data_IF_397306054371
#
_entry.id   IF_397306054371
#
_cell.length_a   1.000
_cell.length_b   1.000
_cell.length_c   1.000
_cell.angle_alpha   90.00
_cell.angle_beta   90.00
_cell.angle_gamma   90.00
#
_symmetry.space_group_name_H-M   'P 1'
#
loop_
_entity.id
_entity.type
_entity.pdbx_description
1 polymer ?
#
# COMPACT_ATOMS: atom_id res chain seq x y z
N UNK A 1 -30.37 6.09 0.61
CA UNK A 1 -28.84 6.14 1.27
C UNK A 1 -27.85 5.79 0.25
N UNK A 2 -26.60 6.58 -0.18
CA UNK A 2 -25.66 6.18 -0.29
C UNK A 2 -25.10 5.40 0.38
N UNK A 3 -24.42 4.01 0.38
CA UNK A 3 -23.59 3.39 1.13
C UNK A 3 -22.74 3.56 0.43
N UNK A 4 -21.54 4.02 1.11
CA UNK A 4 -20.14 4.91 0.93
C UNK A 4 -19.07 2.73 0.60
N UNK A 5 -18.81 2.70 -0.69
CA UNK A 5 -18.30 1.73 -1.17
C UNK A 5 -16.68 1.95 -0.73
N UNK A 6 -15.37 1.63 -0.09
CA UNK A 6 -14.59 1.27 0.01
C UNK A 6 -13.51 0.35 -1.11
N UNK A 7 -13.11 0.73 -1.94
CA UNK A 7 -12.74 -0.53 -2.87
C UNK A 7 -11.52 -0.95 -2.27
N UNK A 8 -11.35 -1.94 -2.20
CA UNK A 8 -10.15 -2.68 -1.84
C UNK A 8 -9.27 -3.37 -3.31
N UNK A 9 -8.35 -2.87 -3.65
CA UNK A 9 -7.29 -3.17 -4.72
C UNK A 9 -6.54 -4.15 -3.93
N UNK A 10 -6.26 -5.20 -4.55
CA UNK A 10 -5.35 -6.40 -3.97
C UNK A 10 -4.53 -6.43 -5.86
N UNK A 11 -2.66 -6.49 -5.57
CA UNK A 11 -2.28 -6.70 -6.37
C UNK A 11 -1.95 -7.77 -6.43
N UNK A 12 -1.90 -8.48 -8.01
CA UNK A 12 -1.59 -9.81 -8.41
C UNK A 12 0.12 -10.00 -8.45
N UNK A 13 0.95 -10.51 -7.98
CA UNK A 13 2.25 -10.83 -8.65
C UNK A 13 2.10 -12.68 -9.11
N UNK A 14 0.91 -13.37 -9.09
CA UNK A 14 0.82 -14.37 -9.56
C UNK A 14 -0.88 -15.09 -9.53
N UNK A 15 -1.29 -16.23 -10.53
CA UNK A 15 -2.60 -16.75 -10.29
C UNK A 15 -3.26 -16.82 -9.48
N UNK A 16 -2.56 -17.98 -8.48
CA UNK A 16 -3.25 -19.62 -7.99
C UNK A 16 -3.77 -19.37 -6.48
N UNK A 17 -2.37 -18.79 -5.40
CA UNK A 17 -2.87 -18.83 -4.20
C UNK A 17 -3.79 -17.08 -3.61
N UNK A 18 -3.66 -16.23 -4.36
CA UNK A 18 -4.44 -15.25 -4.41
C UNK A 18 -6.09 -15.34 -4.57
N UNK A 19 -6.27 -16.00 -5.81
CA UNK A 19 -7.84 -16.13 -6.24
C UNK A 19 -8.42 -16.94 -4.84
N UNK A 20 -8.35 -17.73 -3.89
CA UNK A 20 -8.57 -18.20 -2.83
C UNK A 20 -8.87 -17.25 -1.95
N UNK A 21 -7.02 -16.27 -1.84
CA UNK A 21 -7.66 -15.08 -0.60
C UNK A 21 -8.63 -13.79 -1.31
N UNK A 22 -8.50 -13.52 -2.39
CA UNK A 22 -9.84 -12.64 -2.81
C UNK A 22 -10.73 -12.99 -2.64
N UNK A 23 -10.91 -14.59 -3.21
CA UNK A 23 -12.62 -14.97 -2.84
C UNK A 23 -13.00 -14.95 -1.44
N UNK A 24 -12.08 -15.20 -0.50
CA UNK A 24 -12.21 -15.41 1.04
C UNK A 24 -12.54 -13.98 1.09
N UNK A 25 -11.60 -12.70 1.13
CA UNK A 25 -12.19 -11.43 1.13
C UNK A 25 -13.24 -11.01 0.44
N UNK A 26 -13.58 -11.23 -0.48
CA UNK A 26 -15.12 -11.24 -1.17
C UNK A 26 -15.92 -11.52 -0.24
N UNK A 27 -15.89 -12.80 0.46
CA UNK A 27 -16.82 -13.59 1.39
C UNK A 27 -17.15 -12.74 3.01
N UNK A 28 -15.79 -12.31 3.47
CA UNK A 28 -15.75 -12.19 4.52
C UNK A 28 -15.76 -10.55 4.67
N UNK A 29 -15.65 -10.21 3.84
CA UNK A 29 -15.70 -7.89 4.01
C UNK A 29 -17.26 -7.78 4.18
N UNK A 30 -17.40 -6.82 4.92
CA UNK A 30 -18.98 -6.39 5.06
C UNK A 30 -19.36 -5.49 4.17
N UNK A 31 -20.62 -5.43 3.69
CA UNK A 31 -20.92 -4.91 2.38
C UNK A 31 -21.08 -3.45 1.70
N UNK A 32 -20.05 -2.65 2.47
CA UNK A 32 -19.31 -1.73 2.07
C UNK A 32 -18.29 -2.16 1.46
N UNK A 33 -17.67 -3.13 1.07
CA UNK A 33 -16.23 -3.33 0.79
C UNK A 33 -16.39 -4.02 -1.05
N UNK A 34 -15.80 -3.06 -1.77
CA UNK A 34 -15.80 -4.47 -2.91
C UNK A 34 -14.70 -4.59 -3.60
N UNK A 35 -13.75 -5.94 -3.48
CA UNK A 35 -12.51 -6.28 -4.35
C UNK A 35 -12.10 -6.07 -5.34
N UNK A 36 -11.27 -5.68 -6.24
CA UNK A 36 -11.45 -5.38 -7.53
C UNK A 36 -9.61 -5.89 -7.81
N UNK A 37 -9.47 -6.86 -8.97
CA UNK A 37 -7.94 -7.09 -8.76
C UNK A 37 -7.57 -5.98 -10.18
N UNK A 38 -6.57 -6.14 -10.73
CA UNK A 38 -5.70 -5.50 -11.83
C UNK A 38 -6.46 -5.94 -12.86
N UNK A 39 -6.78 -7.76 -13.28
CA UNK A 39 -7.79 -7.95 -14.26
C UNK A 39 -8.53 -7.52 -14.24
N UNK A 40 -9.48 -6.86 -13.55
CA UNK A 40 -10.39 -5.97 -13.73
C UNK A 40 -10.42 -4.61 -13.84
N UNK A 41 -9.42 -3.98 -13.56
CA UNK A 41 -9.48 -2.84 -14.06
C UNK A 41 -8.71 -2.35 -16.02
N UNK A 42 -8.27 -3.89 -16.60
CA UNK A 42 -7.84 -3.53 -17.61
C UNK A 42 -9.00 -3.33 -18.75
N UNK A 43 -10.16 -3.65 -18.32
CA UNK A 43 -11.18 -3.51 -19.35
C UNK A 43 -11.50 -1.86 -19.51
N UNK A 44 -10.97 -1.05 -18.67
CA UNK A 44 -11.46 0.32 -19.19
C UNK A 44 -10.16 1.16 -19.44
N UNK A 45 -10.71 1.84 -20.63
CA UNK A 45 -9.65 2.17 -22.12
C UNK A 45 -8.64 2.57 -21.98
N UNK A 46 -7.22 2.54 -21.78
CA UNK A 46 -5.93 3.03 -21.89
C UNK A 46 -5.92 4.48 -22.93
N UNK A 47 -6.29 5.83 -22.21
CA UNK A 47 -5.69 6.85 -22.95
C UNK A 47 -4.21 7.73 -22.51
N UNK A 48 -3.22 6.71 -22.32
CA UNK A 48 -1.79 7.33 -22.16
C UNK A 48 -0.77 6.39 -22.77
N UNK A 49 -0.02 7.18 -23.76
CA UNK A 49 1.13 6.30 -24.17
C UNK A 49 1.93 5.81 -23.40
N UNK A 50 2.07 4.29 -23.45
CA UNK A 50 3.38 3.91 -22.64
C UNK A 50 4.80 4.37 -22.98
N UNK A 51 5.40 4.91 -22.19
CA UNK A 51 6.98 4.98 -23.13
C UNK A 51 7.67 3.78 -21.94
N UNK A 52 8.13 2.84 -22.37
CA UNK A 52 9.32 1.93 -21.75
C UNK A 52 10.54 2.46 -21.24
N UNK A 53 10.88 2.21 -20.30
CA UNK A 53 12.38 3.00 -19.72
C UNK A 53 13.25 1.82 -19.63
N UNK A 54 14.74 1.23 -19.88
CA UNK A 54 15.02 0.39 -19.97
C UNK A 54 16.10 0.30 -18.63
N UNK A 55 15.72 -1.69 -18.67
CA UNK A 55 16.23 -2.17 -17.24
C UNK A 55 18.17 -1.92 -17.22
N UNK A 56 17.93 -0.99 -16.15
CA UNK A 56 19.75 -1.18 -15.89
C UNK A 56 19.78 -2.30 -14.20
N UNK A 57 20.61 -2.94 -13.92
CA UNK A 57 20.98 -4.40 -13.62
C UNK A 57 21.65 -3.74 -11.72
N UNK A 58 20.55 -4.79 -11.11
CA UNK A 58 21.94 -5.34 -9.77
C UNK A 58 21.49 -4.59 -8.39
N UNK A 59 20.25 -4.27 -8.28
CA UNK A 59 19.27 -4.23 -6.96
C UNK A 59 18.17 -4.50 -7.02
N UNK A 60 17.36 -4.44 -8.21
CA UNK A 60 15.93 -4.33 -8.18
C UNK A 60 15.21 -6.18 -7.94
N UNK A 61 14.78 -6.65 -6.77
CA UNK A 61 13.61 -7.65 -6.55
C UNK A 61 12.67 -6.47 -6.29
N UNK A 62 12.44 -5.37 -5.98
CA UNK A 62 11.36 -4.52 -5.79
C UNK A 62 10.67 -4.32 -7.58
N UNK A 63 9.49 -4.70 -7.79
CA UNK A 63 9.00 -4.74 -9.14
C UNK A 63 8.16 -3.66 -8.82
N UNK A 64 8.94 -2.69 -9.46
CA UNK A 64 7.96 -1.30 -9.84
C UNK A 64 6.58 -1.42 -10.19
N UNK A 65 5.61 -1.40 -9.38
CA UNK A 65 4.19 -1.76 -9.80
C UNK A 65 3.65 -0.27 -10.35
N UNK A 66 4.18 -0.22 -11.72
CA UNK A 66 3.96 0.65 -12.64
C UNK A 66 2.56 1.13 -12.04
N UNK A 67 2.35 2.34 -11.27
CA UNK A 67 1.07 2.42 -10.80
C UNK A 67 0.10 2.66 -11.56
N UNK A 68 -1.13 1.13 -11.35
CA UNK A 68 -1.97 1.19 -12.19
C UNK A 68 -3.35 2.34 -11.60
N UNK A 69 -3.24 3.28 -12.00
CA UNK A 69 -4.12 4.10 -12.51
C UNK A 69 -4.84 4.95 -10.92
N UNK A 70 -3.52 5.05 -10.21
CA UNK A 70 -3.92 6.43 -9.17
C UNK A 70 -5.00 6.88 -9.66
N UNK A 71 -6.10 7.00 -9.25
CA UNK A 71 -7.39 8.44 -9.42
C UNK A 71 -6.33 9.43 -9.08
N UNK A 72 -6.04 10.34 -9.66
CA UNK A 72 -5.39 11.52 -9.75
C UNK A 72 -6.77 12.22 -8.88
N UNK A 73 -6.59 12.32 -8.01
CA UNK A 73 -7.99 13.30 -7.28
C UNK A 73 -6.47 14.44 -6.96
N UNK A 74 -6.81 15.96 -7.57
CA UNK A 74 -6.02 17.11 -7.34
C UNK A 74 -5.45 16.69 -5.91
N UNK A 75 -3.83 17.40 -5.75
CA UNK A 75 -3.64 17.14 -3.92
C UNK A 75 -3.79 15.64 -3.52
N UNK A 76 -3.28 14.59 -3.31
CA UNK A 76 -4.07 13.45 -2.59
C UNK A 76 -3.06 13.31 -1.50
N UNK A 77 -3.39 12.25 -0.57
CA UNK A 77 -2.36 11.80 0.37
C UNK A 77 -2.59 10.55 0.44
N UNK A 78 -1.23 10.09 0.27
CA UNK A 78 -0.82 8.63 0.66
C UNK A 78 -0.43 8.16 2.05
N UNK A 79 -1.26 7.18 2.26
CA UNK A 79 -0.63 6.47 3.30
C UNK A 79 0.10 5.07 2.80
N UNK A 80 0.84 4.68 3.50
CA UNK A 80 2.13 3.22 3.04
C UNK A 80 2.08 2.61 4.63
N UNK A 81 1.66 1.67 4.52
CA UNK A 81 1.38 1.11 5.98
C UNK A 81 2.47 -0.19 5.74
N UNK A 82 3.11 -0.57 7.08
CA UNK A 82 4.06 -1.60 6.93
C UNK A 82 5.40 -1.47 5.82
N UNK A 83 5.72 -0.66 5.39
CA UNK A 83 6.65 -0.33 4.22
C UNK A 83 8.22 -0.82 4.76
N UNK A 84 8.27 -1.86 5.29
CA UNK A 84 9.51 -2.74 5.54
C UNK A 84 10.86 -1.80 5.88
N UNK A 85 11.79 -1.90 5.31
CA UNK A 85 12.81 -0.99 5.10
C UNK A 85 13.21 0.26 4.55
N UNK A 86 11.66 0.56 4.15
CA UNK A 86 11.41 1.81 3.52
C UNK A 86 11.83 2.30 1.98
N UNK A 87 12.61 1.40 1.25
CA UNK A 87 12.66 1.61 0.20
C UNK A 87 11.58 1.31 -0.47
N UNK A 88 10.57 1.21 -0.95
CA UNK A 88 9.17 0.93 -1.57
C UNK A 88 9.38 2.64 -1.91
N UNK A 89 8.87 3.70 -0.56
CA UNK A 89 8.27 4.97 -0.27
C UNK A 89 9.70 5.68 -0.97
N UNK A 90 10.92 5.64 -0.59
CA UNK A 90 12.07 6.04 -0.82
C UNK A 90 12.29 6.22 -2.69
N UNK A 91 11.79 5.10 -2.84
CA UNK A 91 11.48 4.82 -4.66
C UNK A 91 10.97 5.78 -5.10
N UNK A 92 9.58 5.65 -4.83
CA UNK A 92 8.52 6.53 -4.96
C UNK A 92 8.28 8.03 -5.06
N UNK A 93 9.20 8.24 -3.64
CA UNK A 93 9.21 9.63 -3.25
C UNK A 93 9.36 10.80 -4.12
N UNK A 94 10.41 10.83 -5.42
CA UNK A 94 10.35 11.47 -5.95
C UNK A 94 9.27 12.26 -7.64
N UNK A 95 8.56 10.51 -8.11
CA UNK A 95 7.55 10.92 -8.52
C UNK A 95 5.94 11.36 -7.90
N UNK A 96 6.13 10.80 -6.39
CA UNK A 96 5.14 11.51 -6.17
C UNK A 96 4.85 12.95 -5.73
N UNK A 97 5.89 13.47 -5.20
CA UNK A 97 6.26 14.79 -5.57
C UNK A 97 6.02 15.53 -6.22
N UNK A 98 6.44 15.30 -7.44
CA UNK A 98 6.32 15.36 -8.76
C UNK A 98 4.76 15.88 -9.62
N UNK A 99 3.95 15.17 -8.65
CA UNK A 99 2.53 15.05 -8.98
C UNK A 99 1.47 15.74 -7.93
N UNK A 100 2.08 16.57 -6.71
CA UNK A 100 1.18 16.92 -6.13
C UNK A 100 0.98 15.94 -4.77
N UNK A 101 1.32 14.86 -4.73
CA UNK A 101 0.90 13.42 -3.94
C UNK A 101 1.59 13.63 -2.69
N UNK A 102 1.03 14.04 -1.35
CA UNK A 102 1.84 13.58 0.37
C UNK A 102 1.70 12.12 0.62
N UNK A 103 2.70 11.29 0.54
CA UNK A 103 3.10 10.49 1.43
C UNK A 103 3.54 10.53 2.47
N UNK A 104 3.02 9.85 3.33
CA UNK A 104 3.18 9.63 4.64
C UNK A 104 3.60 7.68 4.81
N UNK A 105 5.08 7.55 5.29
CA UNK A 105 5.03 5.63 4.88
C UNK A 105 5.52 6.02 6.32
N UNK A 106 4.91 4.52 6.57
CA UNK A 106 5.02 3.55 8.44
C UNK A 106 5.57 2.94 8.46
N UNK A 107 6.15 2.17 9.55
CA UNK A 107 6.61 1.31 9.61
C UNK A 107 6.04 0.63 11.54
N UNK A 108 6.62 -0.83 11.71
CA UNK A 108 6.14 -1.17 12.86
C UNK A 108 7.25 -1.09 14.02
N UNK A 109 7.95 -1.03 14.14
CA UNK A 109 9.02 -0.91 14.87
C UNK A 109 9.50 0.89 15.78
N UNK A 110 10.08 0.81 16.58
CA UNK A 110 10.95 1.60 16.70
C UNK A 110 12.10 2.42 16.10
N UNK A 111 12.10 3.64 16.17
CA UNK A 111 13.11 4.46 14.64
C UNK A 111 14.60 3.91 15.25
N UNK A 112 14.98 3.42 16.48
CA UNK A 112 16.17 3.16 16.95
C UNK A 112 16.30 1.35 16.51
N UNK A 113 15.59 0.39 16.57
CA UNK A 113 15.45 -0.64 16.39
C UNK A 113 15.33 -0.88 14.98
N UNK A 114 14.28 -0.22 13.90
CA UNK A 114 14.61 -0.05 12.83
C UNK A 114 16.10 0.47 12.12
N UNK A 115 16.20 1.38 12.45
CA UNK A 115 17.65 1.54 12.10
C UNK A 115 18.99 0.63 12.61
N UNK A 116 18.93 -0.68 13.35
CA UNK A 116 19.91 -1.55 13.67
C UNK A 116 19.33 -2.65 13.03
N UNK A 117 17.70 -2.90 12.28
CA UNK A 117 17.73 -4.11 11.89
C UNK A 117 17.95 -4.21 10.02
N UNK A 118 18.09 -2.28 9.62
CA UNK A 118 17.65 -2.06 8.48
C UNK A 118 19.04 -1.08 7.64
N UNK A 119 20.34 -1.73 7.07
CA UNK A 119 21.53 -0.77 6.98
C UNK A 119 20.71 0.44 6.83
N UNK A 120 19.91 0.67 5.59
CA UNK A 120 19.72 1.61 5.00
C UNK A 120 18.46 2.38 4.83
N UNK A 121 18.13 2.27 6.44
CA UNK A 121 16.88 3.17 7.05
C UNK A 121 17.01 4.33 7.52
N UNK A 122 18.13 4.91 7.38
CA UNK A 122 18.50 6.42 7.57
C UNK A 122 18.60 6.94 6.38
N UNK A 123 19.07 6.26 5.70
CA UNK A 123 19.27 6.65 4.17
C UNK A 123 17.51 6.68 3.55
N UNK A 124 16.63 6.02 2.92
CA UNK A 124 15.43 5.79 2.78
C UNK A 124 14.76 7.13 3.49
N UNK A 125 14.65 7.06 4.90
CA UNK A 125 13.91 7.91 5.64
C UNK A 125 14.36 9.42 5.17
N UNK A 126 15.53 9.15 4.86
CA UNK A 126 16.09 10.49 4.43
C UNK A 126 15.99 10.91 3.30
N UNK A 127 15.30 10.33 2.05
CA UNK A 127 15.37 10.13 1.12
C UNK A 127 13.81 11.07 1.01
N UNK A 128 12.79 10.01 1.64
CA UNK A 128 11.43 10.35 1.61
C UNK A 128 11.22 11.74 2.46
N UNK A 129 11.64 12.08 3.32
CA UNK A 129 11.49 13.66 4.07
C UNK A 129 12.35 14.77 3.14
N UNK A 130 13.54 14.13 2.38
CA UNK A 130 13.70 15.16 1.54
C UNK A 130 12.92 15.91 0.42
N UNK A 131 12.24 14.91 0.12
CA UNK A 131 11.00 15.16 -1.05
C UNK A 131 10.02 15.91 -0.53
N UNK A 132 9.73 16.03 0.44
CA UNK A 132 8.62 16.76 1.18
C UNK A 132 7.26 15.71 2.32
N UNK A 133 7.81 14.43 2.18
CA UNK A 133 6.81 13.51 2.47
C UNK A 133 7.49 13.08 4.01
N UNK A 134 6.41 12.19 5.08
CA UNK A 134 6.43 12.30 6.08
C UNK A 134 6.69 10.18 6.40
N UNK A 135 8.03 9.84 7.34
CA UNK A 135 7.94 9.29 8.07
C UNK A 135 7.62 9.08 9.17
N UNK A 136 6.37 7.97 9.40
CA UNK A 136 6.21 7.88 11.06
C UNK A 136 6.80 6.53 10.90
N UNK A 137 7.46 6.01 12.60
CA UNK A 137 7.46 4.79 13.61
C UNK A 137 6.71 4.26 14.48
N UNK A 138 6.91 3.57 14.73
CA UNK A 138 5.90 2.74 15.63
C UNK A 138 4.18 2.89 15.54
N UNK A 139 3.98 2.61 14.02
CA UNK A 139 2.71 2.72 13.55
C UNK A 139 2.53 1.44 13.30
N UNK A 140 1.21 1.00 14.20
CA UNK A 140 0.90 -0.43 13.80
C UNK A 140 -0.63 -0.43 13.12
N UNK A 141 -0.42 -0.75 12.17
CA UNK A 141 -1.13 -1.15 11.15
C UNK A 141 -2.61 -1.84 11.15
N UNK A 142 -2.72 -2.67 12.05
CA UNK A 142 -3.73 -2.84 13.07
C UNK A 142 -4.67 -2.19 13.99
N UNK A 143 -4.02 -0.75 14.26
CA UNK A 143 -4.74 0.01 15.49
C UNK A 143 -4.05 1.24 14.69
N UNK A 144 -4.16 2.09 13.45
CA UNK A 144 -4.15 2.84 12.75
C UNK A 144 -4.45 4.24 14.16
N UNK A 145 -3.75 5.02 14.66
CA UNK A 145 -4.13 6.49 15.80
C UNK A 145 -3.75 7.45 15.02
N UNK A 146 -4.28 7.87 13.71
CA UNK A 146 -4.20 9.38 13.44
C UNK A 146 -5.70 10.08 14.24
N UNK A 147 -5.23 11.52 13.71
CA UNK A 147 -6.35 12.46 14.59
C UNK A 147 -7.51 12.14 13.40
N UNK A 148 -8.66 12.81 14.12
CA UNK A 148 -9.81 12.15 13.41
C UNK A 148 -10.49 13.26 12.13
N UNK A 149 -9.13 14.62 11.97
CA UNK A 149 -9.38 14.75 10.88
C UNK A 149 -8.34 14.64 9.82
N UNK A 150 -7.24 13.84 9.72
CA UNK A 150 -6.36 13.41 9.43
C UNK A 150 -7.00 12.07 8.44
N UNK A 151 -7.46 12.34 6.87
CA UNK A 151 -7.91 11.39 6.08
C UNK A 151 -7.18 10.99 5.11
N UNK A 152 -7.10 9.97 4.99
CA UNK A 152 -6.09 9.91 3.31
C UNK A 152 -6.89 9.15 2.11
N UNK A 153 -6.32 9.78 0.76
CA UNK A 153 -7.58 9.31 -0.05
C UNK A 153 -6.89 7.86 -0.76
N UNK A 154 -5.39 7.46 -0.45
CA UNK A 154 -5.53 6.36 -0.53
C UNK A 154 -4.30 5.40 0.40
N UNK A 155 -5.23 4.53 0.94
CA UNK A 155 -4.14 3.53 2.36
C UNK A 155 -3.59 2.48 1.02
N UNK A 156 -2.32 2.21 1.47
CA UNK A 156 -1.83 1.08 0.82
C UNK A 156 -1.12 0.46 2.32
N UNK A 157 -1.48 -1.09 2.25
CA UNK A 157 -0.68 -1.95 2.87
C UNK A 157 0.07 -2.65 1.85
N UNK A 158 1.19 -2.93 2.36
CA UNK A 158 2.92 -3.76 1.95
C UNK A 158 2.24 -4.75 2.93
N UNK A 159 2.02 -5.84 2.76
CA UNK A 159 1.52 -7.21 3.29
C UNK A 159 2.84 -7.62 3.59
N UNK A 160 3.05 -7.82 5.25
CA UNK A 160 4.17 -8.91 5.85
C UNK A 160 4.64 -10.08 4.80
N UNK A 161 6.25 -10.01 4.63
CA UNK A 161 6.89 -10.90 3.73
C UNK A 161 7.29 -11.99 4.77
N UNK A 162 6.28 -13.47 5.10
CA UNK A 162 6.77 -14.26 6.23
C UNK A 162 7.86 -15.10 5.21
N UNK A 163 8.88 -15.55 5.29
CA UNK A 163 9.72 -16.71 4.80
C UNK A 163 9.19 -17.41 5.15
N UNK A 164 9.07 -18.64 4.80
CA UNK A 164 8.21 -19.93 5.29
C UNK A 164 6.87 -20.06 5.03
N UNK A 165 6.20 -21.20 5.33
CA UNK A 165 4.65 -21.88 4.83
C UNK A 165 3.90 -20.79 5.69
N UNK A 166 3.55 -20.16 4.90
CA UNK A 166 2.02 -18.94 5.37
C UNK A 166 0.62 -19.50 5.79
N UNK A 167 0.74 -19.01 7.24
CA UNK A 167 -0.51 -19.38 7.42
C UNK A 167 -1.59 -18.36 7.05
N UNK A 168 -2.60 -19.16 6.20
CA UNK A 168 -3.45 -18.17 5.79
C UNK A 168 -4.89 -18.05 6.66
N UNK A 169 -5.15 -18.67 7.75
CA UNK A 169 -5.49 -17.83 8.84
C UNK A 169 -4.66 -17.07 9.70
N UNK A 170 -4.01 -17.00 10.13
CA UNK A 170 -3.26 -15.69 10.36
C UNK A 170 -2.94 -14.21 9.66
N UNK A 171 -2.78 -14.81 8.18
CA UNK A 171 -3.14 -13.85 6.65
C UNK A 171 -4.21 -13.03 6.87
N UNK A 172 -5.49 -13.97 7.03
CA UNK A 172 -6.88 -13.72 6.88
C UNK A 172 -7.11 -12.61 8.35
N UNK A 173 -6.64 -12.91 9.78
CA UNK A 173 -6.44 -12.15 11.07
C UNK A 173 -6.38 -10.71 10.60
N UNK A 174 -4.86 -10.82 10.38
CA UNK A 174 -4.02 -9.90 10.03
C UNK A 174 -4.84 -8.77 9.00
N UNK A 175 -5.04 -9.26 7.43
CA UNK A 175 -6.12 -8.55 6.84
C UNK A 175 -7.04 -7.75 7.43
N UNK A 176 -7.98 -8.53 7.96
CA UNK A 176 -9.26 -8.22 8.59
C UNK A 176 -9.13 -7.43 9.73
N UNK A 177 -8.38 -7.17 10.58
CA UNK A 177 -7.83 -5.95 11.18
C UNK A 177 -7.49 -4.91 11.07
N UNK A 178 -6.51 -4.76 10.03
CA UNK A 178 -5.79 -3.71 9.02
C UNK A 178 -7.18 -3.19 8.48
N UNK A 179 -8.14 -3.69 8.10
CA UNK A 179 -9.22 -3.00 7.06
C UNK A 179 -9.67 -2.67 8.19
N UNK A 180 -10.41 -3.01 8.91
CA UNK A 180 -11.15 -2.44 10.36
C UNK A 180 -10.81 -1.45 10.88
N UNK A 181 -8.93 -1.16 10.95
CA UNK A 181 -8.37 -0.14 10.96
C UNK A 181 -8.33 1.24 9.96
N UNK A 182 -8.08 0.68 8.56
CA UNK A 182 -8.24 1.80 7.81
C UNK A 182 -9.18 2.65 7.55
N UNK A 183 -10.61 1.75 7.73
CA UNK A 183 -11.97 2.42 7.42
C UNK A 183 -11.90 3.78 8.42
N UNK A 184 -11.20 3.64 9.90
CA UNK A 184 -11.15 5.07 10.75
C UNK A 184 -10.49 5.96 10.20
N UNK A 185 -9.46 6.25 9.14
CA UNK A 185 -8.75 7.10 8.82
C UNK A 185 -8.67 7.30 7.08
N UNK A 186 -9.68 6.40 5.64
CA UNK A 186 -9.50 6.38 4.78
C UNK A 186 -10.64 7.41 4.78
N UNK A 187 -10.54 8.56 3.39
CA UNK A 187 -11.77 9.78 3.16
C UNK A 187 -13.26 9.08 2.50
N UNK A 188 -13.89 9.82 2.71
CA UNK A 188 -15.15 9.40 2.16
C UNK A 188 -15.13 8.46 0.90
N UNK A 189 -13.97 9.00 -0.17
CA UNK A 189 -14.06 8.55 -1.12
C UNK A 189 -12.75 7.87 -1.47
N UNK A 190 -12.15 7.31 -0.16
CA UNK A 190 -10.76 7.21 -0.35
C UNK A 190 -10.44 5.51 -1.01
N UNK A 191 -9.81 5.04 -1.14
CA UNK A 191 -9.14 3.52 -1.84
C UNK A 191 -8.41 3.02 -0.91
N UNK A 192 -8.65 1.84 -0.21
CA UNK A 192 -7.65 0.88 0.79
C UNK A 192 -6.97 -0.05 -0.81
N UNK A 193 -5.57 -0.41 -0.53
CA UNK A 193 -5.13 -0.97 -1.28
C UNK A 193 -4.41 -2.12 -0.84
N UNK A 194 -3.87 -3.34 -1.25
CA UNK A 194 -3.55 -4.34 -0.40
C UNK A 194 -2.30 -5.10 -1.63
N UNK A 195 -0.73 -4.77 -1.37
CA UNK A 195 0.02 -5.59 -1.67
C UNK A 195 0.39 -6.85 -1.66
N UNK A 196 -0.08 -7.93 -1.99
CA UNK A 196 -0.19 -9.54 -1.74
C UNK A 196 1.04 -9.86 -2.63
N UNK A 197 2.04 -10.36 -1.70
CA UNK A 197 3.21 -11.49 -2.70
C UNK A 197 3.43 -12.70 -2.67
N UNK A 198 3.70 -13.25 -3.50
CA UNK A 198 3.90 -15.35 -3.79
C UNK A 198 4.98 -15.53 -3.47
N UNK A 199 5.51 -16.94 -2.87
CA UNK A 199 6.60 -17.43 -2.70
C UNK A 199 6.22 -18.50 -4.56
#
# INVERSE_FOLDING_TARGET
GFEHKIMVLCFLVSQSCTIQMIHSLQQHLPRNYYVRTLSQLSSVHPTTSLSLVPRRRSCDRYFVQRAASVRCFASSKLLVCGDGDLSYSALVAPDLYSKDIHLTATVLESQSDHQKVYQNSALNANCITLHGHSVKFEVDATDLKFGSDQKFDVIQFNFPHWIGKSNNKYNRELLGKFLSSAEKVVADDGEVRVALFEH
#
